data_IF_232290909752
#
_entry.id   IF_232290909752
#
_cell.length_a   1.000
_cell.length_b   1.000
_cell.length_c   1.000
_cell.angle_alpha   90.00
_cell.angle_beta   90.00
_cell.angle_gamma   90.00
#
_symmetry.space_group_name_H-M   'P 1'
#
loop_
_entity.id
_entity.type
_entity.pdbx_description
1 polymer ?
#
# COMPACT_ATOMS: atom_id res chain seq x y z
N UNK A 1 -23.58 27.31 -0.67
CA UNK A 1 -23.10 26.33 1.00
C UNK A 1 -23.35 25.32 1.17
N UNK A 2 -22.56 24.12 0.34
CA UNK A 2 -23.01 22.84 -0.27
C UNK A 2 -21.51 22.03 -0.01
N UNK A 3 -20.68 23.14 -0.15
CA UNK A 3 -19.12 23.06 -0.85
C UNK A 3 -18.53 22.39 0.52
N UNK A 4 -18.66 22.50 1.37
CA UNK A 4 -17.33 21.93 3.11
C UNK A 4 -18.06 21.24 4.07
N UNK A 5 -18.62 20.16 3.47
CA UNK A 5 -19.13 18.84 4.34
C UNK A 5 -18.13 17.99 4.73
N UNK A 6 -17.20 17.94 4.08
CA UNK A 6 -16.58 16.53 3.47
C UNK A 6 -14.76 16.97 4.25
N UNK A 7 -14.88 18.26 4.77
CA UNK A 7 -13.22 18.52 5.21
C UNK A 7 -13.63 18.99 6.39
N UNK A 8 -14.33 19.00 7.47
CA UNK A 8 -14.37 19.29 9.04
C UNK A 8 -15.14 18.80 9.88
N UNK A 9 -13.97 17.38 10.27
CA UNK A 9 -14.20 17.30 11.33
C UNK A 9 -12.57 17.52 12.09
N UNK A 10 -12.39 18.54 12.48
CA UNK A 10 -11.13 19.01 13.02
C UNK A 10 -11.22 20.51 13.61
N UNK A 11 -11.87 21.03 14.32
CA UNK A 11 -12.22 22.28 15.29
C UNK A 11 -12.62 22.28 16.28
N UNK A 12 -12.14 22.01 17.25
CA UNK A 12 -12.15 22.43 18.79
C UNK A 12 -10.75 22.15 19.50
N UNK A 13 -10.34 23.30 19.59
CA UNK A 13 -9.45 23.81 20.76
C UNK A 13 -8.32 24.80 20.37
N UNK A 14 -8.34 26.48 20.10
CA UNK A 14 -7.54 26.74 19.89
C UNK A 14 -7.11 27.67 21.26
N UNK A 15 -6.19 27.54 21.46
CA UNK A 15 -5.59 27.91 23.01
C UNK A 15 -3.84 28.67 22.86
N UNK A 16 -3.28 29.53 22.04
CA UNK A 16 -2.15 30.47 22.12
C UNK A 16 -0.89 30.11 22.52
N UNK A 17 -0.02 29.99 21.74
CA UNK A 17 1.54 30.08 22.28
C UNK A 17 2.17 30.47 20.97
N UNK A 18 2.58 31.46 20.89
CA UNK A 18 3.35 31.84 19.91
C UNK A 18 4.92 31.15 20.79
N UNK A 19 5.69 30.19 19.36
CA UNK A 19 7.10 30.45 19.83
C UNK A 19 8.16 29.95 18.91
N UNK A 20 9.37 30.57 19.40
CA UNK A 20 10.30 31.08 18.04
C UNK A 20 10.54 29.98 17.19
N UNK A 21 11.02 30.52 15.70
CA UNK A 21 11.25 29.69 14.46
C UNK A 21 12.67 29.12 14.82
N UNK A 22 12.46 27.56 14.86
CA UNK A 22 14.23 27.00 15.52
C UNK A 22 14.77 26.40 14.20
N UNK A 23 15.13 27.64 13.69
CA UNK A 23 16.51 26.33 12.11
C UNK A 23 17.28 25.01 12.66
N UNK A 24 16.64 23.53 13.16
CA UNK A 24 17.52 23.18 13.15
C UNK A 24 18.49 22.34 11.83
N UNK A 25 19.36 22.97 11.52
CA UNK A 25 20.25 22.23 10.46
C UNK A 25 20.44 21.17 10.42
N UNK A 26 20.36 20.13 9.48
CA UNK A 26 20.46 18.35 8.88
C UNK A 26 21.23 18.21 9.77
N UNK A 27 21.09 17.66 10.82
CA UNK A 27 22.18 16.09 11.32
C UNK A 27 22.86 15.43 10.66
N UNK A 28 24.23 15.71 10.39
CA UNK A 28 24.87 14.29 9.76
C UNK A 28 24.40 13.09 9.72
N UNK A 29 23.97 12.42 8.42
CA UNK A 29 23.92 11.40 8.30
C UNK A 29 24.82 10.22 8.65
N UNK A 30 24.51 9.84 9.88
CA UNK A 30 24.92 8.85 10.00
C UNK A 30 24.31 7.19 9.45
N UNK A 31 25.57 6.77 8.79
CA UNK A 31 24.78 5.70 7.84
C UNK A 31 24.65 4.72 8.86
N UNK A 32 23.20 4.24 9.07
CA UNK A 32 22.19 3.32 9.69
C UNK A 32 23.05 1.60 9.24
N UNK A 33 23.48 1.11 10.00
CA UNK A 33 23.85 -0.38 10.00
C UNK A 33 22.98 -1.10 8.84
N UNK A 34 23.53 -1.45 7.42
CA UNK A 34 21.97 -1.24 6.39
C UNK A 34 21.23 -2.75 6.80
N UNK A 35 20.48 -2.96 6.53
CA UNK A 35 19.01 -4.14 6.66
C UNK A 35 19.49 -5.18 5.74
N UNK A 36 19.62 -6.04 6.04
CA UNK A 36 20.30 -7.36 5.20
C UNK A 36 19.34 -7.87 4.28
N UNK A 37 18.72 -7.68 3.48
CA UNK A 37 17.53 -8.06 2.96
C UNK A 37 18.03 -9.61 2.82
N UNK A 38 18.98 -10.46 2.51
CA UNK A 38 19.49 -11.66 2.69
C UNK A 38 19.62 -12.36 3.30
N UNK A 39 20.04 -12.04 4.20
CA UNK A 39 19.87 -12.45 6.55
C UNK A 39 18.04 -12.59 6.24
N UNK A 40 17.28 -11.25 6.12
CA UNK A 40 16.23 -11.66 6.22
C UNK A 40 15.30 -12.79 5.29
N UNK A 41 15.78 -12.88 4.36
CA UNK A 41 15.59 -14.41 3.33
C UNK A 41 16.16 -15.45 3.45
N UNK A 42 17.02 -15.35 4.20
CA UNK A 42 17.48 -16.99 5.03
C UNK A 42 16.88 -16.90 6.03
N UNK A 43 16.31 -16.15 6.99
CA UNK A 43 15.41 -16.60 7.95
C UNK A 43 13.94 -16.79 8.19
N UNK A 44 13.50 -16.41 6.80
CA UNK A 44 12.22 -16.86 6.09
C UNK A 44 12.38 -17.97 5.45
N UNK A 45 13.44 -18.21 5.37
CA UNK A 45 13.61 -19.77 4.56
C UNK A 45 13.91 -21.11 6.00
N UNK A 46 14.69 -20.44 6.65
CA UNK A 46 14.84 -21.21 8.06
C UNK A 46 13.19 -21.51 8.76
N UNK A 47 12.72 -20.63 9.08
CA UNK A 47 11.52 -20.50 9.46
C UNK A 47 10.38 -21.28 8.90
N UNK A 48 10.32 -20.94 7.64
CA UNK A 48 9.41 -22.11 7.06
C UNK A 48 9.64 -23.40 6.35
N UNK A 49 10.94 -23.79 6.88
CA UNK A 49 11.87 -24.84 6.89
C UNK A 49 11.81 -25.31 5.26
N UNK A 50 11.58 -24.46 4.60
CA UNK A 50 11.68 -24.70 2.95
C UNK A 50 13.24 -25.28 2.36
N UNK A 51 12.75 -26.68 1.57
CA UNK A 51 14.46 -26.54 0.50
C UNK A 51 15.02 -25.67 0.31
N UNK A 52 16.29 -25.70 0.37
CA UNK A 52 17.51 -25.27 0.15
C UNK A 52 18.33 -25.67 -1.13
N UNK A 53 17.48 -25.39 -2.35
CA UNK A 53 18.55 -25.78 -3.44
C UNK A 53 19.56 -24.95 -3.85
N UNK A 54 20.22 -24.22 -3.37
CA UNK A 54 21.30 -23.53 -3.65
C UNK A 54 22.98 -24.30 -3.02
N UNK A 55 23.73 -24.89 -4.04
CA UNK A 55 25.03 -25.53 -3.44
C UNK A 55 26.00 -24.46 -2.81
N UNK A 56 26.12 -24.20 -2.01
CA UNK A 56 27.93 -24.18 -1.37
C UNK A 56 28.30 -22.43 -2.10
N UNK A 57 27.84 -21.51 -2.68
CA UNK A 57 28.05 -20.29 -3.12
C UNK A 57 27.83 -18.95 -2.67
N UNK A 58 26.17 -19.38 -2.48
CA UNK A 58 25.50 -18.08 -1.57
C UNK A 58 26.14 -18.10 -0.33
N UNK A 59 26.65 -16.74 -0.09
CA UNK A 59 27.16 -16.87 1.76
C UNK A 59 26.02 -16.79 2.53
N UNK A 60 26.27 -17.72 3.23
CA UNK A 60 25.25 -17.93 4.44
C UNK A 60 25.69 -16.98 5.16
N UNK A 61 24.96 -15.97 5.36
CA UNK A 61 25.84 -15.02 6.43
C UNK A 61 26.28 -16.05 7.97
N UNK A 62 27.80 -16.38 7.83
CA UNK A 62 28.65 -17.35 8.27
C UNK A 62 28.55 -16.94 9.89
N UNK A 63 27.69 -16.33 10.45
CA UNK A 63 27.13 -16.38 12.37
C UNK A 63 25.84 -16.58 12.21
N UNK A 64 25.51 -17.45 12.96
CA UNK A 64 23.92 -17.53 13.35
C UNK A 64 23.86 -15.96 14.37
N UNK A 65 24.66 -14.80 14.55
CA UNK A 65 24.81 -13.56 14.74
C UNK A 65 23.98 -12.80 13.96
N UNK A 66 23.79 -13.26 12.82
CA UNK A 66 23.40 -11.94 11.73
C UNK A 66 22.29 -12.10 11.25
N UNK A 67 21.58 -13.61 11.47
CA UNK A 67 20.30 -13.62 11.22
C UNK A 67 19.49 -12.34 11.74
N UNK A 68 18.50 -11.98 10.94
CA UNK A 68 17.99 -11.23 11.48
C UNK A 68 16.40 -11.41 12.36
N UNK A 69 16.43 -11.05 13.81
CA UNK A 69 15.24 -11.59 14.28
C UNK A 69 14.12 -10.97 14.04
N UNK A 70 13.56 -12.67 13.93
CA UNK A 70 12.26 -12.97 13.01
C UNK A 70 10.96 -12.59 13.87
N UNK A 71 10.13 -11.63 14.12
CA UNK A 71 9.33 -11.20 15.18
C UNK A 71 7.86 -11.80 15.12
N UNK A 72 7.20 -12.51 14.23
CA UNK A 72 6.40 -13.53 13.72
C UNK A 72 6.62 -13.99 12.42
N UNK A 73 6.32 -15.56 12.22
CA UNK A 73 6.30 -15.90 10.93
C UNK A 73 5.13 -17.26 11.26
N UNK A 74 4.15 -16.85 10.16
CA UNK A 74 2.72 -17.87 10.05
C UNK A 74 2.86 -18.51 8.88
N UNK A 75 1.98 -19.30 8.75
CA UNK A 75 1.54 -20.36 7.35
C UNK A 75 0.07 -20.78 7.71
N UNK A 76 -0.90 -20.20 6.60
CA UNK A 76 -2.03 -20.68 6.43
C UNK A 76 -2.60 -21.33 5.27
N UNK A 77 -3.13 -22.60 5.45
CA UNK A 77 -3.59 -23.21 4.19
C UNK A 77 -4.73 -22.52 3.58
N UNK A 78 -5.26 -21.72 2.58
CA UNK A 78 -5.95 -20.94 1.91
C UNK A 78 -7.19 -22.01 1.43
N UNK A 79 -6.94 -22.08 0.49
CA UNK A 79 -7.91 -23.46 0.15
C UNK A 79 -7.27 -24.22 -0.99
N UNK A 80 -7.33 -25.72 -1.02
CA UNK A 80 -6.14 -26.49 -1.89
C UNK A 80 -5.14 -26.70 -1.25
N UNK A 81 -3.95 -26.56 -2.26
CA UNK A 81 -3.20 -26.41 -2.24
C UNK A 81 -2.17 -25.11 -1.94
N UNK A 82 -3.25 -24.21 -2.16
CA UNK A 82 -2.50 -22.64 -1.88
C UNK A 82 -2.20 -22.32 -0.30
N UNK A 83 -0.76 -21.86 -0.05
CA UNK A 83 -0.52 -21.18 1.22
C UNK A 83 -0.31 -19.77 1.19
N UNK A 84 -0.75 -19.28 2.40
CA UNK A 84 -0.36 -17.80 2.41
C UNK A 84 0.73 -17.90 3.78
N UNK A 85 1.81 -17.50 3.50
CA UNK A 85 2.77 -17.35 4.70
C UNK A 85 3.31 -15.79 4.64
N UNK A 86 3.51 -15.52 6.41
CA UNK A 86 3.66 -14.08 6.34
C UNK A 86 4.67 -13.78 7.52
N UNK A 87 5.67 -12.78 7.06
CA UNK A 87 6.96 -13.06 7.81
C UNK A 87 6.98 -11.55 8.71
N UNK A 88 7.23 -11.17 10.09
CA UNK A 88 7.43 -9.59 10.27
C UNK A 88 9.20 -9.39 10.18
N UNK A 89 9.73 -7.98 9.82
CA UNK A 89 10.98 -8.45 9.30
C UNK A 89 11.64 -6.92 10.30
N UNK A 90 12.07 -6.65 10.72
CA UNK A 90 12.46 -4.85 11.27
C UNK A 90 13.41 -4.68 9.72
N UNK A 91 13.11 -3.13 9.90
CA UNK A 91 13.56 -2.12 8.91
C UNK A 91 14.01 -0.79 9.61
N UNK A 92 13.84 -0.56 10.81
CA UNK A 92 14.43 0.44 11.36
C UNK A 92 14.79 0.20 12.58
N UNK A 93 15.14 1.37 14.10
CA UNK A 93 16.01 0.40 15.27
C UNK A 93 14.71 0.73 15.90
N UNK A 94 13.77 1.50 15.33
CA UNK A 94 12.54 1.68 16.47
C UNK A 94 11.54 0.41 16.47
N UNK A 95 10.70 -0.03 17.42
CA UNK A 95 9.69 -0.23 18.12
C UNK A 95 9.00 -0.98 17.03
N UNK A 96 8.33 -0.15 16.16
CA UNK A 96 7.38 0.05 14.94
C UNK A 96 7.51 0.09 13.39
N UNK A 97 9.41 0.40 13.16
CA UNK A 97 9.96 0.12 12.22
C UNK A 97 10.12 -1.10 11.66
N UNK A 98 9.09 -1.83 11.31
CA UNK A 98 9.03 -2.99 11.20
C UNK A 98 8.13 -3.46 9.93
N UNK A 99 8.05 -4.36 8.99
CA UNK A 99 7.48 -4.41 7.96
C UNK A 99 6.91 -6.26 7.69
N UNK A 100 6.04 -6.53 7.43
CA UNK A 100 5.32 -8.03 7.33
C UNK A 100 5.37 -8.01 5.45
N UNK A 101 6.46 -9.30 5.25
CA UNK A 101 6.34 -9.69 4.08
C UNK A 101 5.44 -10.86 3.94
N UNK A 102 5.12 -11.06 2.59
CA UNK A 102 3.87 -11.97 2.44
C UNK A 102 4.26 -12.89 1.54
N UNK A 103 3.85 -14.09 1.38
CA UNK A 103 3.98 -15.00 0.21
C UNK A 103 2.72 -15.72 0.10
N UNK A 104 2.27 -15.72 -1.18
CA UNK A 104 1.27 -17.06 -1.67
C UNK A 104 1.39 -17.48 -2.74
N UNK A 105 1.35 -19.11 -2.56
CA UNK A 105 1.96 -20.23 -3.06
C UNK A 105 1.24 -21.14 -3.48
N UNK A 106 1.19 -21.88 -4.46
CA UNK A 106 1.01 -23.09 -4.55
C UNK A 106 2.03 -24.02 -4.03
N UNK A 107 1.43 -25.03 -3.13
CA UNK A 107 2.44 -25.98 -2.93
C UNK A 107 2.20 -27.55 -3.15
N UNK A 108 3.25 -28.19 -3.48
CA UNK A 108 3.35 -29.30 -3.78
C UNK A 108 3.02 -30.67 -2.83
N UNK A 109 3.29 -30.70 -1.80
CA UNK A 109 2.66 -30.82 -0.11
C UNK A 109 3.38 -29.41 0.65
N UNK A 110 2.22 -29.70 1.93
CA UNK A 110 2.66 -28.68 3.20
C UNK A 110 4.45 -28.13 2.96
N UNK A 111 4.53 -27.03 3.23
CA UNK A 111 5.63 -26.68 3.19
C UNK A 111 6.37 -26.44 2.09
N UNK A 112 6.42 -27.19 0.83
CA UNK A 112 7.19 -27.09 -0.21
C UNK A 112 6.38 -26.61 -1.35
N UNK A 113 6.36 -25.08 -1.55
CA UNK A 113 6.48 -24.58 -2.73
C UNK A 113 6.55 -25.13 -3.93
N UNK A 114 5.66 -24.86 -5.13
CA UNK A 114 5.83 -25.13 -6.22
C UNK A 114 7.12 -24.30 -6.84
N UNK A 115 7.63 -24.82 -7.74
CA UNK A 115 8.49 -24.01 -8.75
C UNK A 115 8.27 -23.72 -9.66
N UNK A 116 8.70 -22.25 -9.88
CA UNK A 116 7.86 -21.01 -10.63
C UNK A 116 9.02 -19.92 -10.96
N UNK A 117 9.26 -19.41 -12.38
CA UNK A 117 10.20 -18.88 -12.81
C UNK A 117 9.62 -17.25 -12.54
N UNK A 118 8.01 -17.53 -12.49
CA UNK A 118 7.07 -16.17 -12.74
C UNK A 118 6.73 -15.66 -11.43
N UNK A 119 7.01 -14.26 -11.40
CA UNK A 119 6.76 -13.56 -9.74
C UNK A 119 6.57 -12.30 -10.13
N UNK A 120 5.38 -12.14 -8.50
CA UNK A 120 4.35 -10.46 -8.87
C UNK A 120 4.76 -10.08 -7.74
N UNK A 121 5.39 -8.73 -7.31
CA UNK A 121 5.23 -8.45 -5.81
C UNK A 121 4.00 -7.04 -6.26
N UNK A 122 2.92 -7.10 -4.93
CA UNK A 122 2.08 -6.50 -4.46
C UNK A 122 2.47 -5.36 -3.63
N UNK A 123 2.17 -4.49 -3.87
CA UNK A 123 2.21 -3.22 -3.11
C UNK A 123 0.86 -2.83 -2.67
N UNK A 124 -0.12 -2.38 -1.70
CA UNK A 124 -1.25 -2.17 -1.45
C UNK A 124 -0.98 -0.43 -1.56
N UNK A 125 -2.54 -0.08 -1.57
CA UNK A 125 -3.12 1.36 -1.06
C UNK A 125 -2.59 2.08 0.14
N UNK A 126 -3.14 3.56 0.28
CA UNK A 126 -3.61 3.85 1.16
C UNK A 126 -4.38 3.05 2.45
N UNK A 127 -4.28 3.05 3.63
CA UNK A 127 -5.47 2.64 4.81
C UNK A 127 -5.53 0.85 4.86
N UNK A 128 -4.91 0.28 3.96
CA UNK A 128 -5.01 -0.96 3.78
C UNK A 128 -3.80 -1.93 3.56
N UNK A 129 -3.80 -3.15 4.14
CA UNK A 129 -2.58 -3.92 4.52
C UNK A 129 -2.47 -4.92 3.10
N UNK A 130 -1.43 -5.95 3.19
CA UNK A 130 -1.76 -6.93 1.90
C UNK A 130 -3.03 -7.25 2.13
N UNK A 131 -3.33 -8.16 3.56
CA UNK A 131 -4.46 -9.21 3.27
C UNK A 131 -5.68 -8.79 2.96
N UNK A 132 -6.24 -6.97 3.44
CA UNK A 132 -7.46 -6.63 2.46
C UNK A 132 -7.42 -5.85 2.02
N UNK A 133 -6.72 -5.77 0.92
CA UNK A 133 -6.22 -5.86 -0.45
C UNK A 133 -6.29 -7.22 -1.78
N UNK A 134 -5.60 -8.49 -1.04
CA UNK A 134 -4.87 -9.34 -2.26
C UNK A 134 -5.91 -10.74 -1.36
N UNK A 135 -6.23 -10.78 -0.46
CA UNK A 135 -7.04 -12.18 0.61
C UNK A 135 -8.24 -11.41 0.96
N UNK A 136 -8.98 -11.22 0.65
CA UNK A 136 -10.33 -10.14 1.00
C UNK A 136 -10.88 -11.83 1.92
N UNK A 137 -11.04 -13.26 1.60
CA UNK A 137 -11.54 -14.11 2.23
C UNK A 137 -10.42 -14.73 3.10
N UNK A 138 -9.62 -13.94 3.80
CA UNK A 138 -8.73 -13.85 4.77
C UNK A 138 -9.24 -12.71 6.05
N UNK A 139 -9.82 -11.95 5.57
CA UNK A 139 -10.12 -10.72 6.01
C UNK A 139 -11.99 -10.82 6.68
N UNK A 140 -12.73 -11.17 5.53
CA UNK A 140 -14.49 -11.42 6.04
C UNK A 140 -14.46 -13.23 5.99
N UNK A 141 -15.25 -13.47 7.01
CA UNK A 141 -15.48 -14.86 6.75
C UNK A 141 -17.20 -14.92 5.87
N UNK A 142 -17.61 -13.89 5.19
CA UNK A 142 -18.84 -13.42 4.49
C UNK A 142 -17.83 -13.98 3.27
N UNK A 143 -16.73 -13.98 2.97
CA UNK A 143 -15.98 -13.71 1.46
C UNK A 143 -15.22 -15.32 1.82
N UNK A 144 -15.60 -15.85 0.16
CA UNK A 144 -14.36 -17.33 -0.08
C UNK A 144 -13.18 -17.20 0.24
N UNK A 145 -12.80 -18.45 0.98
CA UNK A 145 -11.28 -18.07 1.34
C UNK A 145 -10.58 -18.13 0.11
N UNK A 146 -10.66 -18.88 -1.01
CA UNK A 146 -9.99 -18.63 -2.07
C UNK A 146 -10.31 -17.47 -2.97
N UNK A 147 -11.39 -16.62 -2.50
CA UNK A 147 -11.36 -15.10 -3.34
C UNK A 147 -10.37 -14.21 -3.03
N UNK A 148 -9.50 -14.02 -3.48
CA UNK A 148 -8.64 -12.60 -3.97
C UNK A 148 -7.34 -12.94 -4.91
N UNK A 149 -6.88 -11.61 -5.78
CA UNK A 149 -5.95 -11.42 -6.41
C UNK A 149 -4.96 -12.89 -6.34
N UNK A 150 -4.45 -12.50 -5.08
CA UNK A 150 -3.03 -13.43 -4.79
C UNK A 150 -3.52 -14.96 -4.95
N UNK A 151 -4.41 -15.30 -4.49
CA UNK A 151 -4.87 -16.63 -4.56
C UNK A 151 -5.29 -17.24 -6.28
N UNK A 152 -5.60 -16.04 -7.08
CA UNK A 152 -6.09 -16.41 -8.12
C UNK A 152 -4.85 -16.27 -9.21
N UNK A 153 -4.09 -15.70 -8.57
CA UNK A 153 -2.82 -15.45 -9.26
C UNK A 153 -1.77 -16.62 -8.77
N UNK A 154 -1.75 -17.21 -7.44
CA UNK A 154 -0.86 -18.44 -7.11
C UNK A 154 -1.67 -19.57 -7.76
N UNK A 155 -3.12 -19.52 -7.90
CA UNK A 155 -3.43 -20.80 -8.73
C UNK A 155 -2.92 -21.13 -10.06
N UNK A 156 -2.58 -19.93 -10.93
CA UNK A 156 -1.75 -20.14 -11.58
C UNK A 156 -0.39 -20.36 -12.19
N UNK A 157 0.46 -20.47 -10.95
CA UNK A 157 1.48 -20.87 -10.81
C UNK A 157 2.79 -20.12 -10.75
N UNK A 158 1.95 -18.56 -10.30
CA UNK A 158 2.85 -17.21 -10.43
C UNK A 158 3.11 -17.30 -8.81
N UNK A 159 4.56 -16.78 -8.03
CA UNK A 159 5.01 -16.98 -6.89
C UNK A 159 4.56 -15.33 -6.64
N UNK A 160 3.53 -15.42 -5.92
CA UNK A 160 3.05 -13.94 -5.63
C UNK A 160 3.90 -13.47 -3.95
N UNK A 161 3.87 -12.34 -3.81
CA UNK A 161 4.69 -11.80 -2.91
C UNK A 161 4.07 -10.23 -3.17
N UNK A 162 4.19 -9.85 -1.29
CA UNK A 162 3.56 -8.25 -1.08
C UNK A 162 4.29 -8.14 0.15
N UNK A 163 3.63 -6.81 0.88
CA UNK A 163 4.36 -6.29 1.79
C UNK A 163 3.07 -5.62 2.57
N UNK A 164 2.98 -5.34 3.91
CA UNK A 164 2.19 -4.79 4.68
C UNK A 164 3.36 -3.24 4.98
N UNK A 165 3.71 -2.34 4.43
CA UNK A 165 4.47 -1.28 5.29
C UNK A 165 4.00 -0.96 6.54
N UNK A 166 4.90 -0.53 7.15
CA UNK A 166 5.40 -0.22 8.66
C UNK A 166 4.24 0.43 9.03
N UNK A 167 3.25 1.12 8.64
CA UNK A 167 2.13 1.85 9.89
C UNK A 167 1.07 0.92 9.78
N UNK A 168 1.32 -0.30 8.90
CA UNK A 168 -0.05 -1.19 8.68
C UNK A 168 0.00 -1.82 10.29
N UNK A 169 1.46 -1.94 10.75
CA UNK A 169 1.58 -2.97 12.11
C UNK A 169 1.36 -2.08 13.23
N UNK A 170 1.22 -1.21 12.95
CA UNK A 170 1.18 -0.48 14.55
C UNK A 170 -0.15 -0.49 14.93
N UNK A 171 -0.43 -0.67 16.55
CA UNK A 171 -1.75 -1.38 16.90
C UNK A 171 -2.48 -0.04 17.26
N UNK A 172 -3.96 -0.49 17.19
CA UNK A 172 -5.16 0.72 16.92
C UNK A 172 -5.21 1.77 18.36
N UNK A 173 -4.61 1.11 19.91
CA UNK A 173 -5.31 1.58 20.84
C UNK A 173 -3.93 2.10 21.52
N UNK A 174 -3.20 2.80 20.76
CA UNK A 174 -2.06 3.83 20.97
C UNK A 174 -2.42 4.75 20.92
N UNK A 175 -2.00 5.35 22.50
CA UNK A 175 -2.46 6.82 22.91
C UNK A 175 -1.81 7.93 21.91
N UNK A 176 -1.04 7.62 20.81
CA UNK A 176 -0.36 8.70 20.26
C UNK A 176 0.38 8.05 18.85
N UNK A 177 0.66 8.24 17.91
CA UNK A 177 1.39 7.92 16.50
C UNK A 177 2.91 8.65 16.52
N UNK A 178 3.69 9.40 17.66
CA UNK A 178 4.37 10.35 17.28
C UNK A 178 6.05 9.33 17.15
N UNK A 179 6.25 7.98 16.97
CA UNK A 179 7.12 7.59 16.47
C UNK A 179 6.76 7.37 14.80
N UNK A 180 6.02 8.26 14.25
CA UNK A 180 5.39 8.36 12.70
C UNK A 180 6.46 9.36 12.45
N UNK A 181 7.00 9.95 13.07
CA UNK A 181 7.51 11.61 12.76
C UNK A 181 8.97 11.30 12.03
N UNK A 182 9.01 11.74 10.39
CA UNK A 182 9.57 11.79 9.39
C UNK A 182 9.29 10.36 8.79
N UNK A 183 8.05 9.61 8.86
CA UNK A 183 7.51 8.40 7.87
C UNK A 183 6.90 8.89 6.97
N UNK A 184 7.87 9.18 5.47
CA UNK A 184 7.29 10.50 4.40
C UNK A 184 7.19 9.10 3.72
N UNK A 185 7.13 9.11 2.17
CA UNK A 185 7.30 8.91 0.77
C UNK A 185 8.90 7.88 0.51
N UNK A 186 9.77 8.37 0.98
CA UNK A 186 10.72 7.99 0.57
C UNK A 186 11.02 6.76 1.92
N UNK A 187 10.75 6.47 3.04
CA UNK A 187 10.58 5.50 3.75
C UNK A 187 9.89 4.13 3.45
N UNK A 188 8.45 4.59 2.49
CA UNK A 188 7.92 3.25 2.07
C UNK A 188 8.50 2.71 1.10
N UNK A 189 9.37 3.75 -0.17
CA UNK A 189 10.07 2.95 -1.30
C UNK A 189 10.93 2.35 -0.91
N UNK A 190 11.68 2.69 0.73
CA UNK A 190 13.00 1.88 1.46
C UNK A 190 12.30 1.19 1.65
N UNK A 191 11.12 0.55 2.43
CA UNK A 191 10.37 -0.68 2.96
C UNK A 191 10.44 -1.64 1.62
N UNK A 192 9.56 -0.87 0.71
CA UNK A 192 9.32 -1.81 -0.72
C UNK A 192 10.51 -2.26 -1.41
N UNK A 193 11.51 -1.51 -1.76
CA UNK A 193 12.72 -2.28 -2.17
C UNK A 193 13.37 -3.40 -1.14
N UNK A 194 13.46 -3.18 0.28
CA UNK A 194 13.87 -4.10 1.14
C UNK A 194 12.84 -5.68 0.94
N UNK A 195 11.82 -5.42 0.74
CA UNK A 195 10.67 -6.68 1.04
C UNK A 195 10.77 -7.49 -0.36
N UNK A 196 10.95 -6.78 -1.63
CA UNK A 196 11.23 -7.29 -2.89
C UNK A 196 12.45 -7.85 -2.67
N UNK A 197 13.62 -6.98 -2.18
CA UNK A 197 14.89 -8.09 -2.47
C UNK A 197 15.24 -9.10 -1.43
N UNK A 198 14.25 -9.27 -0.37
CA UNK A 198 13.65 -10.57 0.09
C UNK A 198 13.06 -11.30 -0.26
N UNK A 199 12.04 -11.34 -1.41
CA UNK A 199 11.45 -12.45 -2.05
C UNK A 199 12.45 -12.83 -3.30
N UNK A 200 13.33 -11.84 -3.74
CA UNK A 200 14.29 -12.44 -4.41
C UNK A 200 15.58 -13.01 -4.27
N UNK A 201 15.94 -12.67 -3.07
CA UNK A 201 16.91 -13.34 -2.19
C UNK A 201 16.27 -14.77 -1.92
N UNK A 202 15.46 -15.05 -1.45
CA UNK A 202 14.45 -15.95 -0.71
C UNK A 202 14.23 -16.89 -2.13
N UNK A 203 13.38 -16.41 -3.53
CA UNK A 203 13.20 -17.46 -4.69
C UNK A 203 15.04 -17.98 -5.17
N UNK A 204 15.78 -17.37 -5.11
CA UNK A 204 17.33 -17.93 -5.06
C UNK A 204 17.98 -18.87 -4.31
N UNK A 205 17.21 -18.71 -2.97
CA UNK A 205 17.97 -19.74 -1.95
C UNK A 205 17.04 -20.99 -2.45
N UNK A 206 15.57 -20.80 -2.09
CA UNK A 206 14.62 -21.84 -3.04
C UNK A 206 14.73 -22.43 -4.00
N UNK A 207 15.50 -22.10 -4.89
CA UNK A 207 15.92 -23.08 -6.39
C UNK A 207 14.63 -22.39 -7.69
N UNK A 208 13.99 -21.15 -7.40
CA UNK A 208 12.67 -20.20 -7.85
C UNK A 208 13.59 -19.38 -8.80
N UNK A 209 14.85 -19.12 -8.84
CA UNK A 209 15.69 -18.21 -9.49
C UNK A 209 15.84 -16.96 -9.23
N UNK A 210 16.91 -16.34 -9.43
CA UNK A 210 17.10 -14.76 -9.83
C UNK A 210 16.49 -13.68 -10.21
N UNK A 211 15.36 -14.11 -10.99
CA UNK A 211 14.71 -13.47 -11.58
C UNK A 211 14.25 -12.25 -11.32
N UNK A 212 14.14 -10.92 -11.85
CA UNK A 212 13.46 -9.82 -11.16
C UNK A 212 11.73 -10.02 -11.25
N UNK A 213 11.12 -9.08 -10.52
CA UNK A 213 9.82 -9.41 -10.30
C UNK A 213 8.68 -8.47 -11.20
N UNK A 214 7.45 -8.80 -11.69
CA UNK A 214 6.66 -7.73 -11.74
C UNK A 214 6.15 -6.97 -10.18
N UNK A 215 6.25 -5.62 -10.25
CA UNK A 215 5.55 -4.77 -9.66
C UNK A 215 3.86 -4.64 -9.53
N UNK A 216 3.19 -4.97 -8.91
CA UNK A 216 1.39 -4.28 -8.80
C UNK A 216 1.72 -3.24 -7.55
N UNK A 217 1.39 -2.38 -8.41
CA UNK A 217 1.10 -1.00 -7.33
C UNK A 217 -0.28 -0.65 -6.98
N UNK A 218 -1.06 -0.54 -5.73
CA UNK A 218 -2.56 -0.22 -6.04
C UNK A 218 -3.17 1.47 -5.57
N UNK A 219 -3.01 2.05 -5.91
CA UNK A 219 -3.66 3.30 -5.26
C UNK A 219 -2.45 4.36 -5.34
N UNK A 220 -2.44 4.82 -3.41
CA UNK A 220 -1.28 5.02 -3.15
C UNK A 220 0.01 3.94 -3.78
N UNK A 221 0.33 2.91 -3.51
CA UNK A 221 0.97 1.80 -3.86
C UNK A 221 1.12 2.20 -5.12
N UNK A 222 0.66 2.79 -6.27
CA UNK A 222 1.01 3.26 -7.27
C UNK A 222 2.10 4.31 -7.74
N UNK A 223 1.93 4.94 -6.52
CA UNK A 223 3.04 6.24 -6.37
C UNK A 223 4.25 5.96 -5.73
N UNK A 224 4.24 5.21 -4.74
CA UNK A 224 5.18 4.27 -4.13
C UNK A 224 6.27 3.21 -5.38
N UNK A 225 5.00 2.53 -5.81
CA UNK A 225 5.89 2.28 -7.10
C UNK A 225 6.47 2.29 -7.93
N UNK A 226 6.35 4.37 -8.54
CA UNK A 226 6.99 4.97 -9.33
C UNK A 226 7.96 5.79 -8.56
N UNK A 227 7.97 5.96 -7.75
CA UNK A 227 9.16 6.52 -6.66
C UNK A 227 10.13 5.31 -6.93
N UNK A 228 9.74 4.20 -5.92
CA UNK A 228 11.02 2.94 -6.58
C UNK A 228 11.43 3.14 -7.54
N UNK A 229 10.41 2.48 -9.22
CA UNK A 229 11.18 2.83 -10.42
C UNK A 229 12.15 4.06 -10.58
N UNK A 230 11.73 5.12 -10.36
CA UNK A 230 12.99 6.27 -10.15
C UNK A 230 14.09 5.82 -9.69
N UNK A 231 14.14 5.58 -8.42
CA UNK A 231 14.96 5.01 -7.74
C UNK A 231 16.10 3.84 -8.22
N UNK A 232 15.53 2.95 -8.71
CA UNK A 232 16.18 1.81 -9.49
C UNK A 232 16.82 2.31 -10.85
N UNK A 233 16.44 3.01 -11.30
CA UNK A 233 17.19 3.48 -12.58
C UNK A 233 18.66 4.04 -12.58
N UNK A 234 18.80 4.80 -11.15
CA UNK A 234 20.01 4.78 -10.54
C UNK A 234 21.31 4.07 -10.31
N UNK A 235 20.50 2.41 -10.32
CA UNK A 235 21.46 1.04 -10.01
C UNK A 235 21.70 0.83 -11.39
N UNK A 236 22.70 0.16 -11.42
CA UNK A 236 23.34 -0.73 -12.51
C UNK A 236 22.36 -1.77 -13.08
N UNK A 237 21.80 -2.05 -14.33
CA UNK A 237 21.01 -3.05 -14.62
C UNK A 237 21.19 -4.79 -14.00
N UNK A 238 22.13 -5.17 -13.39
CA UNK A 238 21.91 -6.15 -12.58
C UNK A 238 21.74 -6.15 -10.89
N UNK A 239 21.69 -5.06 -10.47
CA UNK A 239 21.15 -4.74 -8.89
C UNK A 239 19.81 -4.47 -9.20
N UNK A 240 19.02 -3.61 -10.37
CA UNK A 240 17.62 -3.80 -10.34
C UNK A 240 16.65 -4.92 -10.27
N UNK A 241 15.27 -5.01 -9.14
CA UNK A 241 14.73 -5.95 -8.90
C UNK A 241 13.54 -5.88 -9.95
N UNK A 242 13.15 -5.19 -10.60
CA UNK A 242 11.82 -4.64 -10.98
C UNK A 242 12.20 -4.95 -12.90
N UNK A 243 11.34 -6.00 -13.15
CA UNK A 243 11.60 -6.03 -14.97
C UNK A 243 10.26 -5.37 -15.36
N UNK A 244 8.82 -5.23 -14.69
CA UNK A 244 7.72 -4.34 -14.96
C UNK A 244 6.89 -3.99 -14.46
N UNK A 245 6.12 -2.96 -14.55
CA UNK A 245 5.39 -2.15 -13.92
C UNK A 245 3.56 -2.40 -13.65
N UNK A 246 3.04 -2.44 -13.10
CA UNK A 246 1.33 -2.28 -13.13
C UNK A 246 0.89 -1.60 -12.08
N UNK A 247 0.82 0.11 -12.11
CA UNK A 247 0.27 0.83 -11.54
C UNK A 247 -1.37 0.49 -11.61
N UNK A 248 -1.90 0.10 -10.73
CA UNK A 248 -3.66 0.54 -10.19
C UNK A 248 -3.71 1.63 -10.31
N UNK A 249 -5.36 2.07 -10.93
CA UNK A 249 -5.90 2.99 -10.55
C UNK A 249 -5.62 4.31 -9.86
N UNK A 250 -4.19 5.13 -9.91
CA UNK A 250 -3.78 6.17 -9.47
C UNK A 250 -2.66 6.74 -9.92
N UNK A 251 -2.28 7.89 -10.33
CA UNK A 251 -1.93 8.46 -11.19
C UNK A 251 -0.15 9.25 -10.50
N UNK A 252 1.01 9.03 -11.32
CA UNK A 252 2.21 9.48 -10.24
C UNK A 252 1.75 10.90 -10.26
N UNK A 253 1.22 11.65 -11.23
CA UNK A 253 1.17 13.13 -11.03
C UNK A 253 -0.17 13.32 -11.82
N UNK A 254 -0.80 14.41 -11.65
CA UNK A 254 -2.48 15.04 -12.09
C UNK A 254 -2.15 16.34 -12.90
N UNK A 255 -3.20 16.15 -13.88
CA UNK A 255 -3.55 17.68 -14.64
C UNK A 255 -5.05 17.95 -14.00
N UNK A 256 -5.58 17.19 -13.11
CA UNK A 256 -7.49 17.31 -13.16
C UNK A 256 -7.71 18.31 -11.98
N UNK A 257 -7.90 19.33 -12.29
CA UNK A 257 -8.45 20.32 -11.20
C UNK A 257 -9.06 19.86 -10.21
N UNK A 258 -10.18 19.29 -10.13
CA UNK A 258 -10.59 18.70 -9.00
C UNK A 258 -10.00 17.63 -8.21
N UNK A 259 -8.69 16.91 -8.53
CA UNK A 259 -7.35 16.26 -8.01
C UNK A 259 -6.90 16.99 -7.29
N UNK A 260 -6.08 17.96 -8.13
CA UNK A 260 -5.29 19.43 -7.42
C UNK A 260 -5.83 19.77 -6.30
N UNK A 261 -7.26 20.33 -6.48
CA UNK A 261 -7.78 20.89 -5.34
C UNK A 261 -7.73 19.62 -4.00
N UNK A 262 -8.13 18.38 -4.29
CA UNK A 262 -8.62 17.58 -3.15
C UNK A 262 -6.78 17.35 -2.32
N UNK A 263 -6.21 17.21 -3.21
CA UNK A 263 -5.40 17.02 -2.99
C UNK A 263 -4.46 18.16 -1.52
N UNK A 264 -4.51 19.08 -2.42
CA UNK A 264 -3.86 20.64 -2.01
C UNK A 264 -4.11 20.73 -0.47
N UNK A 265 -6.20 20.71 -0.40
CA UNK A 265 -6.44 20.27 1.06
C UNK A 265 -6.27 19.45 1.87
N UNK A 266 -5.69 18.20 1.53
CA UNK A 266 -5.27 17.07 1.94
C UNK A 266 -3.76 17.55 3.06
N UNK A 267 -3.18 18.52 1.90
CA UNK A 267 -1.67 18.63 2.33
C UNK A 267 -1.75 19.81 3.38
N UNK A 268 -2.87 20.60 2.97
CA UNK A 268 -2.49 21.95 3.82
C UNK A 268 -2.97 21.16 5.62
N UNK A 269 -4.20 20.20 5.48
CA UNK A 269 -4.27 19.16 6.66
C UNK A 269 -3.49 18.89 7.38
N UNK A 270 -2.39 18.57 6.76
CA UNK A 270 -1.44 17.04 6.79
C UNK A 270 -0.32 18.08 7.50
N UNK A 271 -0.09 19.62 6.63
CA UNK A 271 0.79 20.32 7.21
C UNK A 271 0.17 20.93 9.35
N UNK A 272 -0.84 21.56 9.05
CA UNK A 272 -1.09 21.63 9.98
C UNK A 272 -1.50 20.58 11.09
N UNK A 273 -1.65 19.25 11.17
CA UNK A 273 -1.50 18.13 12.07
C UNK A 273 0.46 18.04 12.36
N UNK A 274 0.87 17.93 11.37
CA UNK A 274 2.98 18.02 11.67
C UNK A 274 2.87 19.34 12.67
N UNK A 275 2.53 20.16 12.32
CA UNK A 275 2.76 21.45 13.27
C UNK A 275 2.21 21.70 14.82
N UNK A 276 1.15 20.96 14.95
CA UNK A 276 0.51 20.34 16.23
C UNK A 276 1.12 19.24 16.68
N UNK A 277 2.11 18.52 16.11
CA UNK A 277 3.14 17.47 16.90
C UNK A 277 2.09 16.18 16.48
N UNK A 278 1.00 15.80 15.63
CA UNK A 278 0.16 14.61 15.41
C UNK A 278 1.08 14.40 13.99
N UNK A 279 1.46 13.34 14.21
CA UNK A 279 2.65 12.73 13.38
C UNK A 279 1.44 11.24 12.21
N UNK A 280 0.51 10.55 12.75
CA UNK A 280 -0.21 9.58 12.27
C UNK A 280 -1.66 9.84 12.60
N UNK A 281 -2.46 9.14 12.19
CA UNK A 281 -3.78 9.24 12.08
C UNK A 281 -4.51 8.40 10.82
N UNK A 282 -5.60 8.26 11.91
CA UNK A 282 -6.75 7.23 11.11
C UNK A 282 -7.03 7.87 9.94
N UNK A 283 -7.31 7.06 8.74
CA UNK A 283 -7.64 7.58 7.24
C UNK A 283 -9.56 7.19 7.42
N UNK A 284 -10.13 7.08 8.48
CA UNK A 284 -11.82 7.23 8.33
C UNK A 284 -12.15 5.81 8.42
N UNK A 285 -11.49 5.00 7.20
CA UNK A 285 -11.97 3.74 6.57
C UNK A 285 -12.64 3.00 7.96
N UNK A 286 -11.55 2.84 8.65
CA UNK A 286 -12.22 1.64 9.84
C UNK A 286 -13.08 2.39 10.74
N UNK A 287 -13.17 3.31 10.78
CA UNK A 287 -14.63 4.18 11.55
C UNK A 287 -15.94 3.76 11.48
N UNK A 288 -15.88 3.94 9.75
CA UNK A 288 -17.18 3.88 8.85
C UNK A 288 -17.91 2.31 9.49
N UNK A 289 -16.76 1.76 9.28
CA UNK A 289 -17.18 0.26 9.68
C UNK A 289 -17.19 -0.39 10.70
N UNK A 290 -16.52 0.19 11.98
CA UNK A 290 -16.71 0.00 13.51
C UNK A 290 -18.18 0.54 13.86
N UNK A 291 -18.72 1.37 13.19
CA UNK A 291 -20.04 2.35 13.91
C UNK A 291 -21.11 1.69 13.01
N UNK A 292 -21.02 1.23 11.81
CA UNK A 292 -22.10 0.34 11.15
C UNK A 292 -22.52 -0.82 11.95
N UNK A 293 -20.87 -1.53 12.29
CA UNK A 293 -21.78 -3.21 12.76
C UNK A 293 -22.35 -2.55 14.59
N UNK A 294 -21.33 -1.73 15.03
CA UNK A 294 -21.81 -1.72 16.05
C UNK A 294 -23.33 -0.92 16.63
N UNK A 295 -23.97 -0.23 15.81
CA UNK A 295 -25.20 0.28 15.87
C UNK A 295 -25.47 0.94 14.44
N UNK A 296 -26.02 0.05 12.83
CA UNK A 296 -25.86 0.04 11.77
C UNK A 296 -27.45 1.32 11.81
N UNK A 297 -28.07 1.26 12.56
CA UNK A 297 -29.17 2.35 12.28
C UNK A 297 -29.34 3.79 12.96
N UNK A 298 -27.72 4.23 14.29
CA UNK A 298 -27.89 5.15 14.42
C UNK A 298 -27.22 5.99 13.87
N UNK A 299 -27.07 7.15 14.11
CA UNK A 299 -27.16 8.61 13.59
C UNK A 299 -25.14 8.42 13.40
N UNK A 300 -24.96 8.38 12.13
CA UNK A 300 -23.52 8.77 12.05
C UNK A 300 -22.63 9.74 12.28
N UNK A 301 -21.83 9.83 12.92
CA UNK A 301 -21.01 11.01 13.60
C UNK A 301 -20.19 11.36 12.34
N UNK A 302 -19.79 10.60 11.44
CA UNK A 302 -18.88 10.89 9.90
C UNK A 302 -19.79 11.75 9.45
N UNK A 303 -21.14 11.54 8.96
CA UNK A 303 -21.79 11.68 7.71
C UNK A 303 -22.74 12.41 8.59
N UNK A 304 -23.22 13.90 8.93
CA UNK A 304 -24.36 14.10 9.92
C UNK A 304 -25.23 14.25 8.63
N UNK A 305 -26.81 12.87 9.33
CA UNK A 305 -28.05 13.42 8.54
C UNK A 305 -28.02 11.99 7.60
N UNK A 306 -27.22 10.70 7.38
CA UNK A 306 -26.95 9.44 7.56
C UNK A 306 -27.15 8.43 8.72
N UNK A 307 -27.22 7.50 8.45
CA UNK A 307 -27.46 6.80 9.58
C UNK A 307 -25.65 5.79 9.56
N UNK A 308 -25.13 4.99 10.76
CA UNK A 308 -23.82 4.37 10.36
C UNK A 308 -23.41 3.57 9.08
N UNK A 309 -25.08 2.70 9.03
CA UNK A 309 -24.94 1.85 7.64
C UNK A 309 -24.66 2.51 6.06
N UNK A 310 -25.81 3.47 6.13
CA UNK A 310 -25.50 4.64 5.19
C UNK A 310 -24.28 4.99 4.85
N UNK A 311 -23.42 5.71 5.84
CA UNK A 311 -22.60 6.43 5.92
C UNK A 311 -21.25 5.68 5.08
N UNK A 312 -21.27 3.97 5.95
CA UNK A 312 -20.44 3.06 5.18
C UNK A 312 -20.90 2.58 3.74
N UNK A 313 -22.29 2.78 3.67
CA UNK A 313 -22.13 2.28 2.09
C UNK A 313 -22.14 3.28 0.94
N UNK A 314 -22.10 4.87 1.26
CA UNK A 314 -21.73 6.08 0.57
C UNK A 314 -20.70 6.14 0.72
N UNK A 315 -19.54 5.52 1.41
CA UNK A 315 -18.38 5.35 1.88
C UNK A 315 -17.58 4.32 -0.09
N UNK A 316 -17.94 3.40 0.19
CA UNK A 316 -18.04 2.11 -0.86
C UNK A 316 -18.60 2.78 -2.18
N UNK A 317 -19.95 3.25 -2.56
CA UNK A 317 -20.39 3.51 -3.91
C UNK A 317 -20.52 5.00 -4.09
N UNK A 318 -21.10 6.07 -3.38
CA UNK A 318 -21.25 7.15 -3.24
C UNK A 318 -20.09 8.21 -3.99
N UNK A 319 -19.88 8.98 -4.28
CA UNK A 319 -18.77 10.04 -5.27
C UNK A 319 -18.28 10.64 -3.20
N UNK A 320 -17.41 9.80 -2.79
CA UNK A 320 -17.04 10.10 -1.34
C UNK A 320 -16.36 11.77 -1.07
N UNK A 321 -15.64 12.25 -2.46
CA UNK A 321 -14.70 13.17 -2.54
C UNK A 321 -15.64 14.15 -2.82
N UNK A 322 -17.00 14.35 -3.12
CA UNK A 322 -17.72 15.59 -3.27
C UNK A 322 -17.18 16.02 -4.96
N UNK A 323 -18.01 16.95 -4.89
CA UNK A 323 -17.70 18.20 -6.02
C UNK A 323 -18.21 17.32 -7.52
N UNK A 324 -17.38 17.61 -8.74
CA UNK A 324 -17.55 16.68 -9.70
C UNK A 324 -16.21 15.46 -10.17
N UNK A 325 -15.97 14.64 -8.83
CA UNK A 325 -15.54 13.88 -8.23
C UNK A 325 -16.71 12.48 -8.53
N UNK A 326 -16.41 12.13 -9.69
CA UNK A 326 -17.47 10.77 -9.67
C UNK A 326 -16.88 9.45 -8.90
N UNK A 327 -15.66 9.13 -8.32
CA UNK A 327 -14.71 8.55 -7.80
C UNK A 327 -16.01 7.63 -6.85
N UNK A 328 -15.53 6.14 -7.12
CA UNK A 328 -16.17 5.51 -5.75
C UNK A 328 -15.57 3.91 -5.84
N UNK A 329 -15.82 3.12 -4.51
CA UNK A 329 -14.93 2.12 -4.65
C UNK A 329 -15.62 1.10 -5.09
N UNK A 330 -16.96 0.61 -4.91
CA UNK A 330 -17.81 0.15 -5.42
C UNK A 330 -19.07 0.42 -6.17
N UNK A 331 -19.50 -0.92 -6.77
CA UNK A 331 -20.78 -0.23 -7.55
C UNK A 331 -22.08 -0.57 -6.94
N UNK A 332 -22.83 0.15 -6.68
CA UNK A 332 -24.10 0.51 -5.46
C UNK A 332 -25.34 0.39 -6.26
N UNK A 333 -26.40 -0.49 -5.69
CA UNK A 333 -27.55 -0.43 -5.93
C UNK A 333 -28.38 0.72 -4.99
N UNK A 334 -29.16 1.79 -5.77
CA UNK A 334 -29.54 3.29 -5.53
C UNK A 334 -31.12 3.53 -5.13
N UNK A 335 -31.50 3.76 -4.14
CA UNK A 335 -32.88 4.68 -4.07
C UNK A 335 -32.74 6.06 -3.08
N UNK A 336 -32.21 6.87 -4.15
CA UNK A 336 -31.99 8.31 -4.18
C UNK A 336 -30.47 8.43 -3.14
N UNK A 337 -29.71 6.87 -2.21
CA UNK A 337 -28.68 7.31 -2.04
C UNK A 337 -28.40 5.46 -1.95
N UNK A 338 -26.93 5.05 -1.71
CA UNK A 338 -26.96 3.95 -1.98
C UNK A 338 -27.84 2.79 -0.98
N UNK A 339 -28.35 1.86 -1.13
CA UNK A 339 -29.05 0.83 0.01
C UNK A 339 -28.37 -0.56 -0.10
N UNK A 340 -27.70 -1.46 -1.37
CA UNK A 340 -26.84 -2.16 -1.33
C UNK A 340 -25.35 -1.87 -2.35
N UNK A 341 -24.87 -3.06 -2.35
CA UNK A 341 -23.59 -2.92 -3.54
C UNK A 341 -23.64 -3.92 -4.03
N UNK A 342 -23.62 -4.37 -5.30
CA UNK A 342 -24.16 -4.98 -6.75
C UNK A 342 -23.20 -6.30 -6.35
N UNK A 343 -21.94 -6.38 -6.47
CA UNK A 343 -20.78 -7.28 -6.31
C UNK A 343 -19.60 -7.61 -5.63
N UNK A 344 -20.26 -6.97 -4.30
CA UNK A 344 -19.59 -7.57 -2.56
C UNK A 344 -21.16 -7.37 -1.28
N UNK A 345 -21.02 -8.32 -0.91
CA UNK A 345 -21.73 -7.91 0.61
C UNK A 345 -21.78 -7.16 1.42
N UNK A 346 -22.76 -6.76 1.78
CA UNK A 346 -22.92 -5.27 2.84
C UNK A 346 -21.84 -5.82 4.08
N UNK A 347 -22.01 -7.01 4.70
CA UNK A 347 -21.41 -7.90 5.62
C UNK A 347 -19.22 -7.81 5.46
N UNK A 348 -19.27 -8.23 4.33
CA UNK A 348 -17.87 -8.26 3.59
C UNK A 348 -17.22 -6.62 3.31
N UNK A 349 -18.43 -6.00 2.98
CA UNK A 349 -17.55 -4.37 2.62
C UNK A 349 -17.37 -4.16 4.35
N UNK A 350 -18.35 -4.25 5.54
CA UNK A 350 -18.17 -3.58 6.89
C UNK A 350 -16.71 -4.65 7.11
N UNK A 351 -16.85 -5.57 6.93
CA UNK A 351 -15.65 -6.30 7.42
C UNK A 351 -14.01 -5.90 6.68
N UNK A 352 -14.25 -5.32 5.52
CA UNK A 352 -12.73 -4.73 4.57
C UNK A 352 -12.50 -3.57 5.60
N UNK A 353 -13.78 -2.32 5.55
CA UNK A 353 -13.39 -1.36 6.49
C UNK A 353 -12.85 -1.46 7.42
N UNK A 354 -13.20 -2.27 8.36
CA UNK A 354 -12.89 -2.49 9.94
C UNK A 354 -11.18 -3.19 10.03
N UNK A 355 -11.20 -4.09 8.85
CA UNK A 355 -9.47 -4.36 8.96
C UNK A 355 -8.51 -3.15 7.93
N UNK A 356 -9.27 -2.11 7.87
CA UNK A 356 -8.20 -0.66 7.84
C UNK A 356 -7.05 -0.61 8.69
N UNK A 357 -6.00 -0.15 8.69
CA UNK A 357 -5.02 0.33 8.99
C UNK A 357 -5.87 1.33 10.05
N UNK A 358 -4.99 1.34 11.44
CA UNK A 358 -5.22 2.70 12.67
C UNK A 358 -4.92 3.72 12.45
N UNK A 359 -3.91 3.82 11.91
CA UNK A 359 -3.06 5.23 11.39
C UNK A 359 -2.00 5.26 9.98
N UNK A 360 -1.49 6.09 9.69
CA UNK A 360 -1.29 6.78 8.25
C UNK A 360 -0.53 7.79 8.91
N UNK A 361 1.24 7.59 8.18
CA UNK A 361 1.64 8.90 8.38
C UNK A 361 0.88 10.08 7.72
N UNK A 362 1.28 11.49 8.38
CA UNK A 362 0.79 12.62 8.01
C UNK A 362 1.70 13.22 7.10
N UNK A 363 3.26 12.67 7.33
CA UNK A 363 4.33 12.81 5.90
C UNK A 363 4.51 12.64 4.76
N UNK A 364 3.64 11.12 5.09
CA UNK A 364 3.44 10.06 3.47
C UNK A 364 2.33 11.18 3.14
N UNK A 365 1.34 11.56 3.65
CA UNK A 365 0.64 12.42 2.86
C UNK A 365 1.05 13.72 2.28
N UNK A 366 1.38 14.56 3.30
CA UNK A 366 2.62 15.83 2.25
C UNK A 366 3.15 15.22 1.01
N UNK A 367 3.95 14.37 1.65
CA UNK A 367 4.88 13.66 -0.18
C UNK A 367 3.80 13.38 -0.86
N UNK A 368 2.73 12.66 -0.60
CA UNK A 368 1.92 12.13 -1.75
C UNK A 368 1.13 13.02 -2.33
N UNK A 369 1.09 14.32 -1.85
CA UNK A 369 0.86 15.64 -2.02
C UNK A 369 1.54 16.48 -3.04
N UNK A 370 2.98 16.62 -2.84
CA UNK A 370 3.66 17.31 -3.68
C UNK A 370 4.23 15.85 -4.75
N UNK A 371 4.28 15.45 -4.55
CA UNK A 371 4.31 14.15 -5.93
C UNK A 371 3.44 14.36 -6.83
N UNK A 372 1.76 14.15 -5.97
CA UNK A 372 0.95 14.09 -7.30
C UNK A 372 0.43 15.57 -8.14
N UNK A 373 0.96 16.65 -7.52
CA UNK A 373 0.45 17.98 -7.46
C UNK A 373 1.72 19.11 -8.50
N UNK A 374 2.84 17.72 -8.99
CA UNK A 374 3.68 18.14 -9.81
C UNK A 374 5.04 19.17 -9.07
N UNK A 375 4.62 19.17 -7.52
CA UNK A 375 6.13 20.25 -6.77
C UNK A 375 7.17 19.24 -6.93
N UNK A 376 8.40 20.23 -6.97
CA UNK A 376 9.68 19.01 -7.11
C UNK A 376 10.10 18.47 -6.10
N UNK A 377 10.08 16.73 -6.45
CA UNK A 377 10.34 15.31 -5.56
C UNK A 377 11.62 14.84 -6.30
N UNK A 378 11.91 14.26 -5.12
CA UNK A 378 12.93 13.21 -5.92
C UNK A 378 12.71 11.95 -6.31
N UNK A 379 11.46 11.94 -6.06
CA UNK A 379 10.81 10.49 -6.86
C UNK A 379 10.34 10.43 -8.15
N UNK A 380 10.93 11.91 -8.68
CA UNK A 380 10.43 11.81 -10.37
C UNK A 380 11.63 12.33 -10.95
N UNK A 381 12.46 12.68 -10.06
CA UNK A 381 13.84 13.30 -11.19
C UNK A 381 14.35 12.55 -12.44
N UNK A 382 14.31 11.02 -12.29
CA UNK A 382 14.57 10.09 -13.40
C UNK A 382 13.57 9.09 -13.77
N UNK A 383 12.25 9.82 -14.05
CA UNK A 383 11.30 8.70 -14.59
C UNK A 383 11.20 8.43 -16.13
N UNK A 384 12.19 9.16 -16.70
CA UNK A 384 12.83 8.82 -18.42
C UNK A 384 13.38 8.01 -18.50
N UNK A 385 14.13 7.72 -17.40
CA UNK A 385 15.23 6.78 -17.25
C UNK A 385 14.75 5.27 -17.10
N UNK A 386 13.78 5.34 -17.02
CA UNK A 386 12.64 3.78 -16.56
C UNK A 386 12.35 2.96 -17.93
N UNK A 387 13.07 2.42 -17.95
CA UNK A 387 12.86 1.01 -18.96
C UNK A 387 12.28 -0.26 -19.62
N UNK A 388 11.99 -0.25 -17.96
CA UNK A 388 10.67 -1.21 -17.74
C UNK A 388 9.55 -1.10 -18.10
N UNK A 389 8.46 -2.09 -18.82
CA UNK A 389 7.66 -1.67 -19.09
C UNK A 389 6.08 -1.52 -18.26
N UNK A 390 5.76 -0.35 -18.49
CA UNK A 390 4.33 -0.01 -17.33
C UNK A 390 3.19 -0.48 -18.07
N UNK A 391 2.77 -0.63 -17.61
CA UNK A 391 0.81 -1.15 -17.95
C UNK A 391 -0.10 -0.50 -17.09
N UNK A 392 -0.61 0.62 -17.02
CA UNK A 392 -1.66 1.12 -16.37
C UNK A 392 -2.83 0.21 -16.25
N UNK A 393 -3.63 0.66 -15.13
CA UNK A 393 -4.51 -0.33 -14.92
C UNK A 393 -5.42 0.86 -14.37
N UNK A 394 -6.43 1.28 -15.18
CA UNK A 394 -7.54 2.42 -14.56
C UNK A 394 -8.81 1.58 -14.10
N UNK A 395 -9.36 1.95 -12.62
CA UNK A 395 -10.83 1.04 -12.73
C UNK A 395 -12.03 2.36 -13.11
N UNK A 396 -12.63 1.44 -13.75
CA UNK A 396 -14.23 2.43 -14.12
C UNK A 396 -14.62 3.07 -12.81
N UNK A 397 -14.96 4.04 -12.52
CA UNK A 397 -15.68 4.88 -11.09
C UNK A 397 -14.33 5.11 -10.17
N UNK A 398 -13.00 5.13 -10.75
CA UNK A 398 -12.27 4.96 -9.78
C UNK A 398 -11.15 6.34 -10.37
N UNK A 399 -10.18 6.31 -9.65
CA UNK A 399 -9.23 8.06 -10.32
C UNK A 399 -9.00 7.39 -11.74
N UNK A 400 -8.72 6.36 -12.52
CA UNK A 400 -8.22 5.79 -13.67
C UNK A 400 -8.49 6.51 -14.71
N UNK A 401 -9.37 6.94 -15.07
CA UNK A 401 -10.28 7.70 -16.31
C UNK A 401 -9.73 9.08 -15.91
N UNK A 402 -9.43 9.73 -14.34
CA UNK A 402 -8.76 11.19 -14.46
C UNK A 402 -6.66 10.93 -14.68
N UNK A 403 -6.52 10.00 -14.40
CA UNK A 403 -4.91 9.57 -14.30
C UNK A 403 -4.68 9.98 -16.17
N UNK A 404 -3.55 10.71 -16.17
CA UNK A 404 -2.49 11.26 -17.49
C UNK A 404 -1.42 10.35 -16.94
N UNK A 405 -1.07 9.84 -17.76
CA UNK A 405 0.41 9.28 -17.71
C UNK A 405 1.18 10.27 -18.30
N UNK A 406 2.02 10.96 -17.68
CA UNK A 406 2.75 12.16 -18.03
C UNK A 406 3.85 11.49 -18.00
N UNK A 407 4.21 10.61 -19.15
CA UNK A 407 5.59 10.48 -19.93
C UNK A 407 5.96 11.87 -20.61
N UNK A 408 6.72 12.44 -19.98
CA UNK A 408 7.30 13.77 -20.57
C UNK A 408 8.38 13.50 -21.24
N UNK A 409 7.94 12.94 -22.51
CA UNK A 409 8.64 12.35 -23.73
C UNK A 409 7.41 12.38 -24.71
N UNK A 410 7.13 13.62 -25.28
CA UNK A 410 6.53 13.03 -26.64
C UNK A 410 5.42 13.42 -27.05
N UNK A 411 4.97 14.68 -26.99
CA UNK A 411 3.97 15.54 -28.44
C UNK A 411 4.11 14.76 -29.08
N UNK A 412 4.19 13.18 -29.67
CA UNK A 412 3.52 12.93 -30.73
C UNK A 412 2.22 12.64 -31.10
N UNK A 413 1.54 13.17 -32.17
CA UNK A 413 -0.21 12.58 -32.39
C UNK A 413 0.34 10.94 -33.15
N UNK A 414 -0.24 10.40 -32.08
CA UNK A 414 -0.76 8.80 -32.91
C UNK A 414 -2.05 8.72 -32.47
N UNK A 415 -2.46 7.71 -33.51
CA UNK A 415 -3.87 7.22 -33.56
C UNK A 415 -4.42 7.01 -32.08
N UNK A 416 -5.81 7.35 -32.33
CA UNK A 416 -6.91 7.83 -31.09
C UNK A 416 -6.08 6.44 -30.35
N UNK A 417 -6.83 6.21 -28.79
CA UNK A 417 -6.15 4.72 -28.37
C UNK A 417 -7.54 4.24 -28.05
N UNK A 418 -7.34 2.85 -28.53
CA UNK A 418 -9.02 2.21 -28.55
C UNK A 418 -9.39 2.02 -27.02
N UNK A 419 -10.39 2.71 -26.57
CA UNK A 419 -11.11 2.39 -25.78
C UNK A 419 -11.88 0.87 -26.18
N UNK A 420 -11.36 -0.35 -25.17
CA UNK A 420 -12.25 -1.40 -25.68
C UNK A 420 -12.91 -1.38 -23.96
N UNK A 421 -13.97 -0.95 -23.77
CA UNK A 421 -15.08 -0.92 -22.91
C UNK A 421 -14.66 -2.64 -22.35
N UNK A 422 -14.54 -3.22 -21.37
CA UNK A 422 -14.67 -4.28 -20.97
C UNK A 422 -15.97 -3.55 -19.35
#
# INVERSE_FOLDING_TARGET
MRKWAFLLLGLSLLGQGCSEERTVAPTAETESPGLDAQAAAWSLVGEANWPVEVEAQVDRPMSRNQALPTIGFTRTQIAGDIAHYSLEVPVGPGAYDRIRVHRVVRERHPYVPIRTNDAVFLQHGASKDFSGMYLPGQVSPETPADFGLAVYLAERDLDVWGVDQAWNLAPPDLPDYAFMAGWGMQKQIDDLRFAIQVARFTRRITGNGNGKLTLLGYSLGAQIGYGYMNEETQLPPGRRQVDAFIPVDFPAKTDSGDLTALFEGAREYALGQLDAGVYGESGGMREFGLFAQGDPDGDSPLIPGFTNLQAALFLGAGPIFGGDLTFHYLAGVWDEIPVELQFVGTDAWLDFLVAAAAAEPNQLTVDQADFLLGDSTPWDDNFREITAPVLYVGANGGIGSLARIIHEGERQKGPPMVEEEC
#
